data_IF_463457662904
#
_entry.id   IF_463457662904
#
_cell.length_a   1.000
_cell.length_b   1.000
_cell.length_c   1.000
_cell.angle_alpha   90.00
_cell.angle_beta   90.00
_cell.angle_gamma   90.00
#
_symmetry.space_group_name_H-M   'P 1'
#
loop_
_entity.id
_entity.type
_entity.pdbx_description
1 polymer ?
#
# COMPACT_ATOMS: atom_id res chain seq x y z
N UNK A 1 22.66 -86.34 -31.39
CA UNK A 1 21.42 -85.09 -31.30
C UNK A 1 21.18 -85.02 -30.08
N UNK A 2 21.69 -83.82 -29.52
CA UNK A 2 20.81 -83.47 -28.34
C UNK A 2 19.82 -81.96 -28.72
N UNK A 3 18.84 -82.01 -27.80
CA UNK A 3 17.71 -81.40 -27.89
C UNK A 3 18.29 -79.94 -26.93
N UNK A 4 18.42 -78.68 -27.34
CA UNK A 4 18.24 -77.77 -26.49
C UNK A 4 17.08 -76.63 -25.55
N UNK A 5 17.94 -77.19 -24.53
CA UNK A 5 17.23 -76.37 -23.54
C UNK A 5 16.89 -75.10 -23.50
N UNK A 6 15.79 -74.59 -23.47
CA UNK A 6 15.52 -73.06 -23.90
C UNK A 6 15.13 -72.63 -22.39
N UNK A 7 15.72 -71.22 -22.10
CA UNK A 7 15.61 -70.72 -20.99
C UNK A 7 14.56 -69.42 -20.62
N UNK A 8 13.88 -70.00 -20.00
CA UNK A 8 12.70 -68.68 -19.87
C UNK A 8 13.04 -67.46 -19.08
N UNK A 9 12.49 -66.47 -19.86
CA UNK A 9 12.33 -64.92 -19.84
C UNK A 9 12.64 -64.66 -18.69
N UNK A 10 13.48 -64.01 -17.80
CA UNK A 10 13.63 -63.23 -16.47
C UNK A 10 12.44 -61.97 -16.38
N UNK A 11 11.52 -62.42 -15.44
CA UNK A 11 10.44 -61.48 -15.42
C UNK A 11 11.07 -59.94 -14.84
N UNK A 12 10.72 -58.98 -15.15
CA UNK A 12 11.14 -58.04 -14.66
C UNK A 12 10.16 -57.46 -13.11
N UNK A 13 10.84 -57.56 -12.49
CA UNK A 13 10.18 -56.92 -11.68
C UNK A 13 9.37 -55.40 -11.74
N UNK A 14 8.00 -54.77 -10.94
CA UNK A 14 7.57 -53.28 -11.00
C UNK A 14 8.59 -52.45 -10.33
N UNK A 15 9.16 -51.46 -11.03
CA UNK A 15 10.29 -50.31 -10.71
C UNK A 15 9.55 -49.69 -9.31
N UNK A 16 9.76 -49.42 -8.43
CA UNK A 16 9.04 -49.02 -7.35
C UNK A 16 9.43 -47.24 -7.91
N UNK A 17 8.25 -46.34 -7.63
CA UNK A 17 8.39 -44.94 -8.09
C UNK A 17 9.30 -44.41 -6.56
N UNK A 18 10.59 -43.51 -7.22
CA UNK A 18 11.41 -43.14 -6.47
C UNK A 18 10.30 -42.04 -5.32
N UNK A 19 10.62 -42.12 -4.32
CA UNK A 19 10.57 -41.49 -2.79
C UNK A 19 10.58 -40.20 -3.18
N UNK A 20 12.17 -39.44 -3.98
CA UNK A 20 12.29 -38.70 -4.37
C UNK A 20 11.37 -37.80 -5.32
N UNK A 21 10.38 -38.20 -6.24
CA UNK A 21 9.62 -37.37 -6.28
C UNK A 21 8.78 -36.31 -5.64
N UNK A 22 8.37 -37.40 -5.01
CA UNK A 22 7.11 -36.56 -3.78
C UNK A 22 8.23 -35.78 -3.05
N UNK A 23 8.86 -35.71 -2.62
CA UNK A 23 9.91 -35.07 -1.38
C UNK A 23 9.84 -33.36 -2.08
N UNK A 24 10.53 -33.45 -3.69
CA UNK A 24 10.48 -32.62 -4.44
C UNK A 24 9.00 -31.56 -4.62
N UNK A 25 8.53 -32.44 -4.94
CA UNK A 25 6.90 -31.69 -5.39
C UNK A 25 6.29 -31.27 -3.64
N UNK A 26 6.50 -31.69 -2.81
CA UNK A 26 6.43 -31.67 -1.48
C UNK A 26 7.08 -30.09 -1.02
N UNK A 27 8.05 -29.77 -1.35
CA UNK A 27 9.08 -28.52 -0.77
C UNK A 27 8.54 -27.63 -2.19
N UNK A 28 8.58 -27.81 -3.57
CA UNK A 28 7.44 -26.94 -4.14
C UNK A 28 6.69 -26.02 -3.60
N UNK A 29 5.52 -27.05 -3.81
CA UNK A 29 4.33 -26.20 -2.88
C UNK A 29 4.41 -25.59 -1.50
N UNK A 30 5.38 -26.47 -0.86
CA UNK A 30 5.61 -25.62 0.64
C UNK A 30 6.29 -23.82 0.39
N UNK A 31 7.03 -23.70 -0.77
CA UNK A 31 7.77 -22.84 -1.14
C UNK A 31 7.25 -21.91 -1.82
N UNK A 32 6.15 -22.37 -2.93
CA UNK A 32 5.17 -21.46 -3.43
C UNK A 32 3.90 -20.84 -2.53
N UNK A 33 3.20 -21.75 -1.53
CA UNK A 33 2.34 -21.44 -0.40
C UNK A 33 2.96 -20.38 0.33
N UNK A 34 4.44 -20.51 0.61
CA UNK A 34 4.91 -19.06 1.86
C UNK A 34 5.22 -17.82 0.92
N UNK A 35 5.14 -18.01 -0.55
CA UNK A 35 5.57 -16.97 -1.02
C UNK A 35 4.30 -16.05 -1.23
N UNK A 36 3.33 -17.06 -1.49
CA UNK A 36 2.07 -16.43 -1.77
C UNK A 36 1.61 -15.85 -0.39
N UNK A 37 1.61 -16.66 0.72
CA UNK A 37 1.70 -15.92 1.71
C UNK A 37 1.81 -14.90 2.31
N UNK A 38 3.47 -14.55 1.68
CA UNK A 38 4.12 -13.16 2.06
C UNK A 38 3.95 -12.25 0.94
N UNK A 39 3.76 -12.48 0.07
CA UNK A 39 2.99 -11.56 -1.38
C UNK A 39 1.96 -12.10 -1.57
N UNK A 40 0.42 -11.72 -1.07
CA UNK A 40 -0.65 -11.90 -1.83
C UNK A 40 -1.09 -11.66 -3.18
N UNK A 41 -1.16 -12.21 -4.34
CA UNK A 41 -1.43 -11.78 -5.66
C UNK A 41 -3.04 -10.93 -5.45
N UNK A 42 -2.35 -10.08 -6.33
CA UNK A 42 -3.41 -8.55 -6.03
C UNK A 42 -4.04 -8.12 -4.89
N UNK A 43 -2.82 -8.30 -3.45
CA UNK A 43 -3.23 -8.11 -2.80
C UNK A 43 -4.86 -8.14 -2.07
N UNK A 44 -5.11 -9.69 -2.17
CA UNK A 44 -6.11 -10.03 -1.94
C UNK A 44 -7.09 -10.18 -0.61
N UNK A 45 -5.82 -10.60 0.13
CA UNK A 45 -5.58 -10.73 1.68
C UNK A 45 -4.43 -10.09 2.16
N UNK A 46 -3.89 -9.67 3.65
CA UNK A 46 -2.91 -9.04 3.88
C UNK A 46 -1.83 -10.01 3.91
N UNK A 47 -0.56 -9.62 3.67
CA UNK A 47 0.23 -10.47 4.09
C UNK A 47 0.95 -10.53 5.50
N UNK A 48 1.61 -12.03 5.52
CA UNK A 48 2.28 -12.20 6.66
C UNK A 48 3.00 -11.10 7.46
N UNK A 49 3.83 -10.38 6.58
CA UNK A 49 4.63 -9.18 7.25
C UNK A 49 3.17 -8.08 7.76
N UNK A 50 2.10 -8.09 7.26
CA UNK A 50 1.56 -6.97 7.72
C UNK A 50 0.72 -7.14 9.17
N UNK A 51 1.30 -8.38 9.96
CA UNK A 51 1.04 -8.14 11.22
C UNK A 51 1.98 -7.97 12.29
N UNK A 52 3.30 -7.35 11.99
CA UNK A 52 4.13 -7.28 12.80
C UNK A 52 4.19 -5.62 12.77
N UNK A 53 3.63 -5.33 12.37
CA UNK A 53 3.73 -3.65 12.91
C UNK A 53 3.18 -2.80 14.02
N UNK A 54 3.58 -2.62 14.92
CA UNK A 54 3.03 -1.84 16.01
C UNK A 54 1.37 -1.40 15.89
N UNK A 55 1.10 -0.12 15.08
CA UNK A 55 0.43 -0.30 15.27
C UNK A 55 -0.58 -0.17 13.53
N UNK A 56 -1.69 -0.83 13.29
CA UNK A 56 -2.35 -0.60 11.58
C UNK A 56 -3.82 -0.51 12.00
N UNK A 57 -3.94 -0.49 10.78
CA UNK A 57 -5.80 0.06 10.20
C UNK A 57 -6.23 -1.16 9.12
N UNK A 58 -7.27 -1.68 8.83
CA UNK A 58 -7.59 -2.25 7.40
C UNK A 58 -8.24 -1.79 6.80
N UNK A 59 -8.60 -2.41 5.64
CA UNK A 59 -9.82 -2.11 5.13
C UNK A 59 -11.02 -0.75 4.94
N UNK A 60 -10.79 0.34 4.89
CA UNK A 60 -11.93 1.32 4.42
C UNK A 60 -11.54 1.54 6.39
N UNK A 61 -10.91 1.53 7.35
CA UNK A 61 -10.81 1.05 8.69
C UNK A 61 -9.64 3.13 8.58
N UNK A 62 -10.00 3.39 9.64
CA UNK A 62 -9.24 4.80 10.28
C UNK A 62 -9.26 4.89 11.42
N UNK A 63 -7.78 5.38 12.27
CA UNK A 63 -7.42 5.15 13.18
C UNK A 63 -6.84 6.34 14.16
N UNK A 64 -7.34 6.74 15.36
CA UNK A 64 -6.73 8.04 15.53
C UNK A 64 -5.53 8.09 16.86
N UNK A 65 -4.18 8.22 16.79
CA UNK A 65 -2.97 7.44 17.69
C UNK A 65 -2.79 9.02 19.06
N UNK A 66 -3.04 9.09 20.04
CA UNK A 66 -2.36 9.87 20.86
C UNK A 66 -0.78 9.17 20.99
N UNK A 67 0.69 9.30 20.48
CA UNK A 67 1.68 8.98 20.93
C UNK A 67 2.18 9.60 21.82
N UNK A 68 2.21 10.90 22.04
CA UNK A 68 2.69 11.71 22.97
C UNK A 68 1.73 12.82 22.96
N UNK A 69 2.09 13.74 24.06
CA UNK A 69 1.48 15.16 24.18
C UNK A 69 2.02 15.99 23.04
N UNK A 70 3.07 15.72 22.43
CA UNK A 70 3.83 16.30 21.05
C UNK A 70 3.53 15.79 19.68
N UNK A 71 2.76 13.93 19.80
CA UNK A 71 2.59 13.42 18.82
C UNK A 71 1.39 13.17 18.68
N UNK A 72 0.28 13.29 17.61
CA UNK A 72 -1.15 12.54 17.48
C UNK A 72 -0.72 12.52 16.02
N UNK A 73 -1.58 11.32 15.68
CA UNK A 73 -1.47 10.47 14.15
C UNK A 73 -2.57 10.16 13.77
N UNK A 74 -3.37 10.73 12.73
CA UNK A 74 -4.32 10.06 12.57
C UNK A 74 -3.97 9.14 10.55
N UNK A 75 -4.25 7.82 11.11
CA UNK A 75 -3.80 6.71 10.06
C UNK A 75 -5.41 6.44 9.18
N UNK A 76 -5.04 6.74 8.29
CA UNK A 76 -5.61 6.26 6.63
C UNK A 76 -5.87 4.50 6.66
N UNK A 77 -7.01 4.23 5.66
CA UNK A 77 -6.87 2.90 5.65
C UNK A 77 -5.53 2.22 4.93
N UNK A 78 -5.60 0.46 5.59
CA UNK A 78 -4.07 -0.42 5.38
C UNK A 78 -3.21 0.28 5.54
N UNK A 79 -2.94 1.47 6.40
CA UNK A 79 -1.57 1.91 6.97
C UNK A 79 -1.16 0.97 8.20
N UNK A 80 0.34 1.53 7.88
CA UNK A 80 0.73 0.20 9.35
C UNK A 80 2.28 1.15 9.46
N UNK A 81 2.05 1.18 11.13
CA UNK A 81 3.08 2.32 11.57
C UNK A 81 3.55 1.54 12.39
N UNK A 82 5.38 1.80 12.95
CA UNK A 82 6.12 1.10 13.60
C UNK A 82 6.52 2.43 14.62
N UNK A 83 6.27 2.38 16.07
CA UNK A 83 6.82 3.60 17.14
C UNK A 83 8.27 3.08 17.19
N UNK A 84 9.25 4.43 16.64
CA UNK A 84 10.70 4.41 16.98
C UNK A 84 11.05 4.91 17.86
N UNK A 85 12.42 4.28 19.07
CA UNK A 85 13.02 4.67 20.09
C UNK A 85 12.96 6.14 19.91
N UNK A 86 12.98 6.93 21.26
CA UNK A 86 13.25 8.20 20.82
C UNK A 86 14.38 8.41 21.33
N UNK A 87 14.98 9.42 20.31
CA UNK A 87 16.39 9.71 20.47
C UNK A 87 16.60 11.40 20.67
N UNK A 88 17.08 11.92 21.70
CA UNK A 88 17.27 12.45 22.05
C UNK A 88 15.98 13.65 22.29
N UNK A 89 15.09 13.25 22.75
CA UNK A 89 14.25 13.73 23.26
C UNK A 89 13.25 14.21 22.33
N UNK A 90 13.41 13.34 20.95
CA UNK A 90 12.86 13.36 19.92
C UNK A 90 11.36 12.57 19.54
N UNK A 91 10.06 12.55 19.56
CA UNK A 91 9.49 11.13 19.58
C UNK A 91 9.25 10.35 17.81
N UNK A 92 9.62 9.86 17.40
CA UNK A 92 9.90 9.44 16.10
C UNK A 92 8.78 8.30 15.58
N UNK A 93 8.47 7.63 14.60
CA UNK A 93 7.69 6.98 14.26
C UNK A 93 8.42 6.60 12.52
N UNK A 94 7.70 5.03 12.03
CA UNK A 94 7.96 5.02 10.79
C UNK A 94 6.91 4.15 10.08
N UNK A 95 6.55 4.94 9.22
CA UNK A 95 4.98 4.94 8.19
C UNK A 95 5.40 3.78 7.62
N UNK A 96 5.45 2.75 7.66
CA UNK A 96 5.85 1.46 7.16
C UNK A 96 4.98 1.73 5.33
N UNK A 97 3.80 1.88 5.42
CA UNK A 97 2.83 1.51 4.38
C UNK A 97 1.92 2.54 4.62
N UNK A 98 1.08 2.74 3.44
CA UNK A 98 -0.07 3.02 4.04
C UNK A 98 -0.49 5.29 3.80
N UNK A 99 -0.90 5.78 4.44
CA UNK A 99 -1.37 7.53 4.51
C UNK A 99 -1.57 7.39 5.72
N UNK A 100 -0.99 8.67 6.31
CA UNK A 100 -1.26 8.74 7.45
C UNK A 100 -0.82 10.84 7.87
N UNK A 101 -2.30 11.23 8.69
CA UNK A 101 -1.92 12.36 8.74
C UNK A 101 -1.09 12.90 10.42
N UNK A 102 0.02 13.72 10.07
CA UNK A 102 0.79 13.72 12.06
C UNK A 102 0.53 15.05 12.13
N UNK A 103 0.39 15.43 12.98
CA UNK A 103 0.17 16.60 13.90
C UNK A 103 1.49 16.40 15.22
N UNK A 104 2.21 17.46 14.98
CA UNK A 104 3.71 17.82 15.77
C UNK A 104 3.03 19.41 16.84
N UNK A 105 2.87 18.92 17.55
CA UNK A 105 2.41 19.92 18.88
C UNK A 105 3.41 20.89 19.40
N UNK A 106 4.72 20.44 19.35
CA UNK A 106 5.75 20.65 20.40
C UNK A 106 6.60 21.79 20.38
N UNK A 107 7.35 22.59 21.20
CA UNK A 107 8.05 23.61 20.78
C UNK A 107 9.33 23.07 21.46
N UNK A 108 9.47 21.76 21.66
CA UNK A 108 10.71 21.05 22.31
C UNK A 108 11.96 20.36 20.90
N UNK A 109 12.29 19.56 21.39
CA UNK A 109 12.71 17.85 19.81
C UNK A 109 11.55 17.76 19.10
N UNK A 110 12.16 18.42 17.42
CA UNK A 110 11.38 17.83 16.69
C UNK A 110 10.54 16.30 16.45
N UNK A 111 9.61 16.27 15.94
CA UNK A 111 8.97 14.99 16.07
C UNK A 111 9.54 14.46 13.87
N UNK A 112 9.96 12.85 14.23
CA UNK A 112 10.45 12.64 13.09
C UNK A 112 9.43 11.42 12.59
N UNK A 113 9.27 11.21 10.98
CA UNK A 113 8.84 10.63 10.55
C UNK A 113 9.53 10.02 9.04
N UNK A 114 9.76 8.30 9.67
CA UNK A 114 10.14 7.24 8.86
C UNK A 114 9.34 7.35 7.66
N UNK A 115 9.64 7.53 6.45
CA UNK A 115 9.11 6.28 5.31
C UNK A 115 9.97 6.25 3.96
N UNK A 116 10.32 4.43 3.67
CA UNK A 116 10.67 4.61 2.77
C UNK A 116 12.58 4.86 3.06
N UNK A 117 13.44 5.53 1.87
CA UNK A 117 14.45 5.67 2.43
C UNK A 117 14.58 7.43 3.12
N UNK A 118 13.09 7.77 3.07
CA UNK A 118 13.60 9.27 3.87
C UNK A 118 12.96 9.36 5.07
N UNK A 119 12.99 10.82 5.13
CA UNK A 119 12.83 10.93 6.79
C UNK A 119 11.75 12.56 6.83
N UNK A 120 11.18 13.11 7.45
CA UNK A 120 10.54 14.12 7.61
C UNK A 120 10.22 14.52 9.02
N UNK A 121 10.63 16.00 9.19
CA UNK A 121 10.89 16.56 10.55
C UNK A 121 10.26 17.46 10.74
N UNK A 122 9.33 17.95 11.49
CA UNK A 122 8.26 18.97 12.28
C UNK A 122 8.96 19.11 13.57
N UNK A 123 8.36 20.09 13.65
CA UNK A 123 7.97 20.46 15.49
C UNK A 123 6.68 21.11 15.73
N UNK A 124 6.12 22.14 14.96
CA UNK A 124 4.73 22.47 14.86
C UNK A 124 4.25 22.83 13.87
N UNK A 125 3.45 21.82 13.30
CA UNK A 125 3.52 21.67 11.89
C UNK A 125 2.43 20.39 11.91
N UNK A 126 1.36 20.68 10.81
CA UNK A 126 0.51 19.41 10.32
C UNK A 126 0.86 19.17 8.88
N UNK A 127 0.83 17.94 8.72
CA UNK A 127 1.30 17.21 7.54
C UNK A 127 0.71 15.71 7.15
N UNK A 128 0.41 15.66 5.76
CA UNK A 128 0.32 14.07 5.50
C UNK A 128 1.60 13.68 5.04
N UNK A 129 1.65 11.97 5.20
CA UNK A 129 2.59 11.23 4.57
C UNK A 129 1.42 10.11 4.08
N UNK A 130 1.50 9.80 2.63
CA UNK A 130 1.38 8.95 1.38
C UNK A 130 2.47 7.97 0.93
N UNK A 131 2.23 6.53 1.10
CA UNK A 131 3.67 5.68 1.01
C UNK A 131 2.64 4.51 1.09
N UNK A 132 2.16 4.52 -0.61
CA UNK A 132 1.11 3.68 -0.85
C UNK A 132 1.96 2.40 -2.68
N UNK A 133 2.75 3.36 -2.93
CA UNK A 133 3.53 2.44 -3.82
C UNK A 133 4.99 2.81 -3.55
N UNK A 134 5.68 2.85 -4.91
CA UNK A 134 7.13 2.85 -4.77
C UNK A 134 7.54 4.49 -4.43
N UNK A 135 6.59 5.44 -4.43
CA UNK A 135 6.55 6.78 -3.65
C UNK A 135 6.60 7.17 -2.70
N UNK A 136 6.69 8.03 -1.64
CA UNK A 136 6.59 8.45 -0.79
C UNK A 136 6.32 10.07 -1.30
N UNK A 137 5.12 10.49 -0.81
CA UNK A 137 4.92 11.90 -0.81
C UNK A 137 4.26 12.42 0.67
N UNK A 138 5.08 13.75 0.84
CA UNK A 138 4.93 14.98 2.14
C UNK A 138 4.03 15.89 1.38
N UNK A 139 3.04 16.69 2.31
CA UNK A 139 2.32 17.71 1.71
C UNK A 139 2.36 18.70 3.51
N UNK A 140 2.67 19.52 3.28
CA UNK A 140 2.15 20.18 4.78
C UNK A 140 1.35 20.73 4.52
N UNK A 141 0.36 21.36 5.59
CA UNK A 141 -0.95 21.06 5.76
C UNK A 141 -1.01 22.23 6.37
N UNK A 142 -0.16 22.36 7.64
CA UNK A 142 -0.37 23.73 8.25
C UNK A 142 1.69 24.17 8.81
N UNK A 143 1.94 25.00 8.87
CA UNK A 143 3.60 24.92 8.97
C UNK A 143 4.66 25.31 8.35
N UNK A 144 5.76 24.42 8.91
CA UNK A 144 6.93 23.87 8.08
C UNK A 144 7.02 22.85 8.26
N UNK A 145 7.76 21.78 7.20
CA UNK A 145 8.08 20.50 7.42
C UNK A 145 9.36 20.56 6.55
N UNK A 146 10.58 19.86 7.29
CA UNK A 146 11.76 19.31 6.52
C UNK A 146 11.68 18.03 5.75
N UNK A 147 12.17 17.83 4.61
CA UNK A 147 11.72 16.42 3.90
C UNK A 147 13.30 15.97 3.99
N UNK A 148 13.98 14.99 4.04
CA UNK A 148 15.28 14.47 3.81
C UNK A 148 15.54 13.07 3.06
N UNK A 149 16.10 12.96 2.18
CA UNK A 149 16.62 11.75 1.47
C UNK A 149 17.86 11.69 0.48
N UNK A 150 18.54 10.70 1.30
CA UNK A 150 20.04 10.16 0.87
C UNK A 150 20.75 11.42 0.88
N UNK A 151 21.11 12.56 1.54
CA UNK A 151 21.69 14.00 1.74
C UNK A 151 21.03 15.36 1.28
N UNK A 152 20.07 14.49 0.56
CA UNK A 152 19.09 15.70 0.10
C UNK A 152 17.88 16.69 0.91
N UNK A 153 17.57 17.92 1.23
CA UNK A 153 16.79 18.05 1.92
C UNK A 153 15.88 18.93 1.08
N UNK A 154 14.71 19.56 1.30
CA UNK A 154 13.48 20.10 1.12
C UNK A 154 12.42 20.83 2.54
N UNK A 155 12.54 22.11 2.24
CA UNK A 155 11.68 22.61 3.33
C UNK A 155 10.58 22.94 2.88
N UNK A 156 9.15 22.03 3.16
CA UNK A 156 7.50 22.82 2.47
C UNK A 156 7.08 23.93 3.65
N UNK A 157 6.55 24.48 3.21
CA UNK A 157 5.87 25.65 3.34
C UNK A 157 4.13 24.93 3.36
N UNK A 158 3.53 25.56 4.57
CA UNK A 158 1.84 24.98 4.12
C UNK A 158 1.65 25.62 2.52
N UNK A 159 0.75 24.59 1.78
CA UNK A 159 0.35 24.09 0.86
C UNK A 159 1.12 23.73 -0.14
N UNK A 160 2.94 23.05 -0.25
CA UNK A 160 3.63 22.27 -0.48
C UNK A 160 3.71 21.12 -0.24
N UNK A 161 3.44 20.20 -1.15
CA UNK A 161 4.28 18.96 -1.00
C UNK A 161 5.25 18.05 -2.39
N UNK A 162 6.14 17.25 -1.25
CA UNK A 162 7.35 16.84 -2.36
C UNK A 162 6.64 15.06 -2.34
N UNK A 163 7.67 14.33 -3.36
CA UNK A 163 7.78 13.17 -3.27
C UNK A 163 9.31 13.19 -3.56
N UNK A 164 9.14 11.46 -3.00
CA UNK A 164 10.77 10.93 -3.22
C UNK A 164 10.59 9.41 -3.62
N UNK A 165 11.01 8.98 -4.52
CA UNK A 165 11.44 7.48 -4.35
C UNK A 165 12.82 7.07 -4.46
N UNK A 166 13.05 5.98 -5.34
CA UNK A 166 14.41 5.49 -5.55
C UNK A 166 15.40 6.54 -6.59
N UNK A 167 14.90 7.58 -7.51
CA UNK A 167 14.96 8.35 -8.41
C UNK A 167 15.57 9.25 -7.59
N UNK A 168 15.24 9.79 -6.63
CA UNK A 168 15.84 11.23 -5.80
C UNK A 168 14.41 11.58 -4.80
N UNK A 169 14.77 12.56 -4.75
CA UNK A 169 13.82 13.86 -3.87
C UNK A 169 13.64 15.07 -5.01
N UNK A 170 12.37 14.79 -5.60
CA UNK A 170 11.88 15.65 -6.61
C UNK A 170 11.66 17.20 -5.64
N UNK A 171 11.43 18.39 -7.19
CA UNK A 171 10.99 19.50 -6.59
C UNK A 171 9.76 19.86 -5.44
N UNK A 172 9.42 21.00 -4.76
CA UNK A 172 8.39 20.96 -4.22
C UNK A 172 7.16 21.57 -5.20
N UNK A 173 5.54 20.68 -5.06
CA UNK A 173 4.89 21.53 -5.91
C UNK A 173 4.00 21.87 -5.10
N UNK A 174 3.03 22.86 -5.62
CA UNK A 174 1.48 23.31 -4.92
C UNK A 174 0.69 22.17 -4.60
N UNK A 175 -0.04 21.66 -3.62
CA UNK A 175 -1.08 20.73 -2.91
C UNK A 175 -2.15 21.17 -3.47
N UNK A 176 -3.10 20.33 -3.68
CA UNK A 176 -4.58 20.20 -3.64
C UNK A 176 -5.01 20.13 -2.22
N UNK A 177 -4.76 20.83 -0.96
CA UNK A 177 -4.47 20.38 0.49
C UNK A 177 -6.25 19.76 1.00
N UNK A 178 -7.23 20.31 0.41
CA UNK A 178 -8.69 20.50 0.86
C UNK A 178 -9.16 18.55 -0.46
N UNK A 179 -8.15 18.41 -1.40
CA UNK A 179 -7.97 16.81 -1.48
C UNK A 179 -7.46 16.00 -0.90
N UNK A 180 -6.19 16.14 -0.35
CA UNK A 180 -5.18 16.04 0.61
C UNK A 180 -6.33 15.06 2.08
N UNK A 181 -6.93 16.38 2.69
CA UNK A 181 -7.40 16.20 3.46
C UNK A 181 -9.23 15.40 3.84
N UNK A 182 -9.20 14.87 2.41
CA UNK A 182 -10.80 14.63 2.52
C UNK A 182 -11.21 13.59 3.20
N UNK A 183 -9.87 12.58 2.92
CA UNK A 183 -10.31 10.85 3.29
C UNK A 183 -11.10 11.27 5.14
N UNK A 184 -10.24 12.11 5.86
CA UNK A 184 -10.56 12.58 7.21
C UNK A 184 -12.13 12.43 7.49
N UNK A 185 -12.58 13.57 6.41
CA UNK A 185 -14.06 13.97 6.45
C UNK A 185 -14.88 12.58 6.48
N UNK A 186 -14.25 11.36 5.97
CA UNK A 186 -15.27 10.39 4.92
C UNK A 186 -14.94 10.77 3.55
N UNK A 187 -14.55 11.33 3.11
CA UNK A 187 -15.17 11.66 1.31
C UNK A 187 -13.90 11.52 0.37
N UNK A 188 -14.02 11.12 -0.60
CA UNK A 188 -12.39 10.87 -1.70
C UNK A 188 -12.91 11.89 -2.84
N UNK A 189 -12.54 12.64 -2.85
CA UNK A 189 -12.29 14.13 -3.95
C UNK A 189 -10.89 13.89 -5.39
N UNK A 190 -11.82 14.16 -5.84
CA UNK A 190 -11.10 14.07 -7.24
C UNK A 190 -11.40 15.19 -8.40
N UNK A 191 -10.32 16.10 -8.90
CA UNK A 191 -10.56 17.04 -9.79
C UNK A 191 -9.71 17.37 -10.95
N UNK A 192 -9.13 15.67 -11.32
CA UNK A 192 -8.53 15.62 -12.95
C UNK A 192 -7.37 15.02 -12.96
N UNK A 193 -7.65 13.77 -11.71
CA UNK A 193 -7.03 12.55 -11.57
C UNK A 193 -7.82 11.84 -12.58
N UNK A 194 -6.39 10.79 -13.19
CA UNK A 194 -6.60 9.61 -14.51
C UNK A 194 -8.10 8.42 -13.97
N UNK A 195 -8.61 7.84 -14.83
CA UNK A 195 -9.75 7.14 -13.77
C UNK A 195 -8.58 5.94 -13.34
N UNK A 196 -7.59 5.51 -13.66
CA UNK A 196 -6.52 4.89 -13.43
C UNK A 196 -6.49 4.87 -11.93
N UNK A 197 -6.03 5.97 -11.69
CA UNK A 197 -5.42 6.64 -10.24
C UNK A 197 -6.95 6.45 -9.38
N UNK A 198 -8.00 6.77 -9.39
CA UNK A 198 -9.47 6.96 -8.90
C UNK A 198 -9.50 5.23 -8.80
N UNK A 199 -9.67 4.36 -9.60
CA UNK A 199 -10.11 3.00 -9.28
C UNK A 199 -8.98 2.42 -8.32
N UNK A 200 -7.50 3.31 -8.71
CA UNK A 200 -6.34 2.58 -7.21
C UNK A 200 -6.89 3.16 -5.83
N UNK A 201 -7.37 4.45 -5.62
CA UNK A 201 -7.59 4.72 -4.58
C UNK A 201 -9.33 4.22 -4.07
N UNK A 202 -10.02 3.93 -5.39
CA UNK A 202 -11.06 3.07 -4.53
C UNK A 202 -10.69 1.49 -4.23
N UNK A 203 -9.60 0.79 -5.12
CA UNK A 203 -9.15 -0.05 -3.88
C UNK A 203 -8.59 -0.30 -2.88
N UNK A 204 -8.32 0.58 -2.49
CA UNK A 204 -7.78 0.86 -0.80
C UNK A 204 -9.32 0.79 0.00
N UNK A 205 -9.99 1.21 -0.04
CA UNK A 205 -11.26 1.60 0.89
C UNK A 205 -12.00 -0.03 0.79
N UNK A 206 -12.07 -0.75 -0.22
CA UNK A 206 -13.07 -1.88 -0.58
C UNK A 206 -12.52 -3.25 -0.47
N UNK A 207 -13.08 -4.25 0.02
CA UNK A 207 -13.21 -5.31 0.09
C UNK A 207 -12.74 -6.12 -1.19
N UNK A 208 -11.88 -6.78 -1.81
CA UNK A 208 -11.84 -7.64 -3.79
C UNK A 208 -10.95 -5.90 -4.51
N UNK A 209 -11.02 -6.63 -5.64
CA UNK A 209 -10.14 -5.46 -6.23
C UNK A 209 -11.05 -5.55 -7.82
N UNK A 210 -11.03 -3.73 -7.91
CA UNK A 210 -11.44 -3.16 -9.31
C UNK A 210 -9.99 -3.42 -10.37
N UNK A 211 -10.05 -4.13 -11.53
CA UNK A 211 -9.15 -4.17 -12.47
C UNK A 211 -9.57 -3.45 -13.63
N UNK A 212 -9.02 -2.04 -14.19
CA UNK A 212 -9.29 -1.50 -15.13
C UNK A 212 -8.40 -2.43 -16.54
N UNK A 213 -9.51 -2.91 -17.53
CA UNK A 213 -8.98 -3.46 -18.56
C UNK A 213 -8.68 -2.26 -19.65
N UNK A 214 -9.42 -1.77 -19.73
CA UNK A 214 -9.66 -0.93 -20.93
C UNK A 214 -8.52 0.31 -20.85
N UNK A 215 -7.35 1.07 -21.77
CA UNK A 215 -6.22 1.79 -21.29
C UNK A 215 -7.00 2.95 -22.26
N UNK A 216 -7.90 3.21 -22.91
CA UNK A 216 -8.45 4.77 -23.56
C UNK A 216 -9.28 5.03 -22.00
N UNK A 217 -10.18 3.96 -21.39
CA UNK A 217 -10.57 4.48 -20.30
C UNK A 217 -10.05 4.60 -19.20
N UNK A 218 -8.56 3.99 -18.97
CA UNK A 218 -7.78 4.38 -17.98
C UNK A 218 -7.59 5.52 -17.92
N UNK A 219 -6.87 6.10 -19.37
CA UNK A 219 -6.51 7.77 -19.14
C UNK A 219 -7.46 8.97 -19.24
N UNK A 220 -8.37 9.07 -18.83
CA UNK A 220 -9.66 9.35 -19.01
C UNK A 220 -9.76 10.55 -17.63
N UNK A 221 -9.90 11.69 -17.71
CA UNK A 221 -9.92 12.36 -16.44
C UNK A 221 -10.78 12.53 -15.67
N UNK A 222 -11.03 12.37 -14.37
CA UNK A 222 -12.50 12.51 -13.53
C UNK A 222 -12.51 13.45 -12.85
N UNK A 223 -13.43 14.45 -13.02
CA UNK A 223 -13.89 14.54 -11.58
C UNK A 223 -15.33 14.10 -10.77
N UNK A 224 -14.96 13.93 -9.09
CA UNK A 224 -15.76 13.41 -8.85
C UNK A 224 -15.54 13.29 -7.41
N UNK A 225 -16.37 13.30 -6.16
CA UNK A 225 -16.56 13.50 -4.73
C UNK A 225 -17.74 12.32 -4.68
N UNK A 226 -17.16 11.38 -3.74
CA UNK A 226 -18.21 10.12 -3.06
C UNK A 226 -17.86 10.15 -1.00
N UNK A 227 -18.64 8.89 -0.82
CA UNK A 227 -18.10 8.96 0.60
C UNK A 227 -17.15 7.30 0.38
N UNK A 228 -16.16 7.38 1.51
CA UNK A 228 -15.62 6.33 1.46
C UNK A 228 -16.26 4.82 1.39
N UNK A 229 -17.01 4.85 2.61
CA UNK A 229 -18.10 3.69 2.30
C UNK A 229 -19.34 3.68 0.95
N UNK A 230 -19.35 4.15 0.50
CA UNK A 230 -20.15 4.26 -1.33
C UNK A 230 -19.27 3.63 -2.09
N UNK A 231 -18.08 3.38 -1.80
CA UNK A 231 -17.30 2.84 -3.26
C UNK A 231 -17.86 1.73 -4.72
N UNK A 232 -18.79 1.12 -4.26
CA UNK A 232 -19.63 0.41 -5.14
C UNK A 232 -20.53 1.36 -5.98
N UNK A 233 -21.17 2.34 -5.41
CA UNK A 233 -21.73 3.58 -6.13
C UNK A 233 -20.65 3.94 -6.81
N UNK A 234 -19.73 4.93 -6.49
CA UNK A 234 -18.65 5.19 -7.41
C UNK A 234 -18.82 4.09 -8.94
N UNK A 235 -18.60 3.22 -8.41
CA UNK A 235 -17.95 2.24 -9.53
C UNK A 235 -19.38 2.03 -10.89
N UNK A 236 -20.87 2.28 -9.81
CA UNK A 236 -21.73 2.38 -10.79
C UNK A 236 -21.89 3.68 -11.52
N UNK A 237 -21.56 4.71 -11.13
CA UNK A 237 -21.25 6.11 -11.15
C UNK A 237 -20.72 6.29 -12.85
N UNK A 238 -19.20 5.64 -12.58
CA UNK A 238 -18.40 4.98 -13.33
C UNK A 238 -19.02 4.85 -14.64
N UNK A 239 -18.99 3.37 -14.36
CA UNK A 239 -20.41 2.86 -15.38
C UNK A 239 -20.69 3.41 -16.06
N UNK A 240 -21.78 4.62 -15.44
CA UNK A 240 -22.77 5.37 -16.27
C UNK A 240 -22.42 6.20 -17.22
N UNK A 241 -21.53 7.12 -16.33
CA UNK A 241 -20.82 8.35 -17.23
C UNK A 241 -20.22 8.24 -18.09
N UNK A 242 -19.26 6.95 -18.27
CA UNK A 242 -17.64 6.50 -18.98
C UNK A 242 -18.19 5.45 -19.95
N UNK A 243 -19.19 4.61 -19.96
CA UNK A 243 -19.85 3.81 -20.81
C UNK A 243 -19.15 2.44 -20.53
N UNK A 244 -18.61 2.35 -19.12
CA UNK A 244 -17.83 0.89 -18.71
C UNK A 244 -18.74 -0.08 -18.43
N UNK A 245 -18.05 -0.94 -18.98
CA UNK A 245 -18.65 -2.53 -18.63
C UNK A 245 -18.65 -2.75 -17.13
N UNK A 246 -19.08 -3.54 -16.26
CA UNK A 246 -18.51 -3.82 -14.72
C UNK A 246 -19.21 -5.81 -14.94
N UNK A 247 -17.86 -5.93 -15.09
CA UNK A 247 -18.09 -7.57 -14.72
C UNK A 247 -17.85 -7.89 -13.63
N UNK A 248 -18.52 -8.70 -12.49
CA UNK A 248 -18.20 -9.16 -11.35
C UNK A 248 -18.41 -10.30 -11.44
N UNK A 249 -16.99 -11.40 -10.87
CA UNK A 249 -16.21 -12.05 -10.47
C UNK A 249 -16.03 -12.55 -9.05
N UNK A 250 -16.20 -13.86 -8.93
CA UNK A 250 -15.98 -14.56 -7.39
C UNK A 250 -14.50 -14.03 -6.63
N UNK A 251 -14.70 -13.61 -5.06
CA UNK A 251 -13.51 -13.19 -4.61
C UNK A 251 -13.68 -10.96 -5.23
N UNK A 252 -15.05 -10.86 -4.95
CA UNK A 252 -14.96 -9.13 -4.95
C UNK A 252 -14.47 -8.71 -5.78
N UNK A 253 -14.12 -9.23 -7.21
CA UNK A 253 -13.08 -8.64 -8.26
C UNK A 253 -14.36 -7.98 -9.26
N UNK A 254 -13.79 -6.93 -9.83
CA UNK A 254 -14.93 -6.11 -10.72
C UNK A 254 -13.80 -5.87 -11.77
#
# INVERSE_FOLDING_TARGET
>A
RDPGLAHPPARRGPSRPARRAFLGTAMAMAAGGAAVAVWPPLSLWPSLLDYTADFRTGTAEQRELALSDQLHVQMNTQTRINQRGAQAGSAAIELVAGEAQVEAAGSGAPVIVYAGAGATRARQARFNLRYTGPEVCVTCLQGTVDVQWAGAQRTLAEGEQVTYDDTGLHAPLAADTAQVNAWRTGTLTFAGQTLAEVVDEINRYRPGRVLLRNADLAARRVRMRFEITQTDLALHMLRDLYGAQLTRLPGGIV
#
